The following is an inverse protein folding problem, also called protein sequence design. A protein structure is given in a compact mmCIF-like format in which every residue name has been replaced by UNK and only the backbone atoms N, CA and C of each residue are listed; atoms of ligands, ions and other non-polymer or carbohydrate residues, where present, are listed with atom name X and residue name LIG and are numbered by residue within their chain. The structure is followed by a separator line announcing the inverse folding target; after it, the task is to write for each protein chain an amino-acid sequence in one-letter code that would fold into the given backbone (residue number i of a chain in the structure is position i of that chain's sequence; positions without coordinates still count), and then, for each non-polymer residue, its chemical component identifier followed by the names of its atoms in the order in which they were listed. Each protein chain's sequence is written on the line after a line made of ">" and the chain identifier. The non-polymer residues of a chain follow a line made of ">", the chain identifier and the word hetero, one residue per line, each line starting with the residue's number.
data_IF_504230276883
#
_entry.id   IF_504230276883
#
_cell.length_a   1.000
_cell.length_b   1.000
_cell.length_c   1.000
_cell.angle_alpha   90.00
_cell.angle_beta   90.00
_cell.angle_gamma   90.00
#
_symmetry.space_group_name_H-M   'P 1'
#
loop_
_entity.id
_entity.type
_entity.pdbx_description
1 polymer ?
#
# COMPACT_ATOMS: atom_id res chain seq x y z
N UNK A 1 7.48 43.62 -19.94
CA UNK A 1 8.06 42.21 -21.06
C UNK A 1 7.15 41.14 -21.06
N UNK A 2 5.86 41.02 -21.40
CA UNK A 2 5.49 39.78 -20.77
C UNK A 2 5.03 38.94 -22.47
N UNK A 3 6.22 37.63 -21.46
CA UNK A 3 5.73 36.68 -23.06
C UNK A 3 5.07 35.64 -21.90
N UNK A 4 3.59 35.30 -22.70
CA UNK A 4 3.02 34.45 -22.24
C UNK A 4 2.74 33.05 -23.08
N UNK A 5 3.33 31.77 -23.02
CA UNK A 5 3.91 30.83 -23.66
C UNK A 5 2.77 30.23 -24.45
N UNK A 6 2.44 29.69 -25.54
CA UNK A 6 1.63 28.93 -26.65
C UNK A 6 0.67 28.14 -25.92
N UNK A 7 0.13 27.64 -26.20
CA UNK A 7 -0.95 26.53 -25.79
C UNK A 7 -1.21 26.00 -27.28
N UNK A 8 -0.16 25.08 -27.21
CA UNK A 8 -0.59 23.74 -28.33
C UNK A 8 -1.79 22.65 -28.27
N UNK A 9 -2.92 23.29 -28.84
CA UNK A 9 -4.19 22.37 -28.70
C UNK A 9 -3.62 21.47 -30.02
N UNK A 10 -3.48 20.01 -29.09
CA UNK A 10 -3.34 19.15 -30.14
C UNK A 10 -4.54 18.82 -30.55
N UNK A 11 -5.31 18.78 -31.97
CA UNK A 11 -6.38 18.75 -32.88
C UNK A 11 -6.06 17.90 -33.04
N UNK A 12 -7.82 17.11 -33.34
CA UNK A 12 -8.01 15.46 -33.58
C UNK A 12 -7.66 15.15 -35.39
N UNK A 13 -6.39 14.35 -35.66
CA UNK A 13 -6.42 13.93 -36.69
C UNK A 13 -6.63 12.52 -36.77
N UNK A 14 -8.14 12.37 -37.30
CA UNK A 14 -8.46 11.14 -37.70
C UNK A 14 -9.96 11.57 -38.76
N UNK A 15 -9.91 12.09 -39.45
CA UNK A 15 -11.57 12.78 -40.46
C UNK A 15 -11.13 11.47 -41.91
N UNK A 16 -10.99 10.77 -41.58
CA UNK A 16 -10.91 9.55 -42.91
C UNK A 16 -12.51 10.30 -43.90
N UNK A 17 -12.55 10.59 -44.81
CA UNK A 17 -13.61 10.96 -45.88
C UNK A 17 -13.70 9.74 -46.60
N UNK A 18 -14.80 9.18 -46.47
CA UNK A 18 -15.25 8.23 -47.26
C UNK A 18 -15.28 8.77 -48.59
N UNK A 19 -15.48 8.08 -49.85
CA UNK A 19 -15.95 9.02 -51.16
C UNK A 19 -17.42 8.02 -51.24
N UNK A 20 -18.46 9.25 -51.73
CA UNK A 20 -19.84 9.13 -52.14
C UNK A 20 -19.59 8.62 -53.33
N UNK A 21 -20.41 7.40 -53.68
CA UNK A 21 -20.27 6.92 -54.81
C UNK A 21 -22.02 6.85 -54.99
N UNK A 22 -22.96 7.98 -55.98
CA UNK A 22 -24.00 7.38 -55.91
C UNK A 22 -24.20 6.66 -57.53
N UNK A 23 -24.74 5.47 -57.29
CA UNK A 23 -24.83 4.11 -58.31
C UNK A 23 -26.23 3.60 -57.99
N UNK A 24 -27.57 3.99 -58.00
CA UNK A 24 -28.89 3.25 -57.99
C UNK A 24 -28.62 2.23 -58.80
N UNK A 25 -28.71 0.90 -58.23
CA UNK A 25 -29.56 0.02 -58.66
C UNK A 25 -30.14 -0.94 -57.78
N UNK A 26 -31.27 -0.79 -58.43
CA UNK A 26 -32.54 -1.91 -57.69
C UNK A 26 -31.98 -3.36 -57.40
N UNK A 27 -31.62 -3.77 -56.73
CA UNK A 27 -31.35 -4.83 -56.57
C UNK A 27 -32.13 -5.44 -55.38
N UNK A 28 -33.33 -5.93 -55.13
CA UNK A 28 -33.95 -6.67 -54.02
C UNK A 28 -33.42 -8.04 -53.17
N UNK A 29 -32.22 -8.21 -52.71
CA UNK A 29 -31.69 -8.79 -51.82
C UNK A 29 -31.21 -8.22 -50.63
N UNK A 30 -32.06 -9.22 -49.61
CA UNK A 30 -31.76 -8.85 -47.77
C UNK A 30 -30.26 -8.23 -47.97
N UNK A 31 -30.01 -7.09 -47.32
CA UNK A 31 -28.77 -7.13 -46.96
C UNK A 31 -28.31 -8.08 -45.49
N UNK A 32 -27.62 -8.53 -45.78
CA UNK A 32 -26.87 -9.22 -44.95
C UNK A 32 -26.44 -8.68 -43.26
N UNK A 33 -27.85 -8.99 -42.39
CA UNK A 33 -27.82 -8.01 -41.50
C UNK A 33 -26.37 -8.25 -40.48
N UNK A 34 -25.30 -6.95 -40.45
CA UNK A 34 -24.50 -7.41 -40.11
C UNK A 34 -24.55 -7.37 -38.28
N UNK A 35 -24.22 -8.49 -37.37
CA UNK A 35 -24.71 -8.42 -35.98
C UNK A 35 -23.12 -7.45 -35.21
N UNK A 36 -22.88 -6.90 -34.59
CA UNK A 36 -21.83 -6.09 -33.97
C UNK A 36 -21.92 -7.23 -32.76
N UNK A 37 -21.26 -7.99 -32.20
CA UNK A 37 -20.77 -8.32 -31.14
C UNK A 37 -20.46 -7.13 -29.84
N UNK A 38 -20.73 -7.56 -28.40
CA UNK A 38 -20.64 -6.62 -27.35
C UNK A 38 -19.22 -6.83 -26.87
N UNK A 39 -18.82 -5.66 -26.67
CA UNK A 39 -17.46 -5.49 -26.06
C UNK A 39 -17.28 -5.79 -24.54
N UNK A 40 -16.60 -6.95 -24.39
CA UNK A 40 -16.11 -7.31 -22.95
C UNK A 40 -15.25 -6.46 -22.38
N UNK A 41 -15.71 -5.69 -21.05
CA UNK A 41 -14.69 -5.44 -20.51
C UNK A 41 -13.72 -6.31 -19.83
N UNK A 42 -12.73 -6.17 -19.46
CA UNK A 42 -11.52 -6.95 -18.89
C UNK A 42 -10.95 -6.21 -17.64
N UNK A 43 -10.72 -6.60 -16.97
CA UNK A 43 -9.30 -6.59 -15.40
C UNK A 43 -8.22 -6.01 -16.37
N UNK A 44 -6.85 -5.23 -15.83
CA UNK A 44 -5.79 -4.98 -16.02
C UNK A 44 -5.06 -6.02 -16.42
N UNK A 45 -5.14 -7.41 -15.10
CA UNK A 45 -4.78 -8.07 -14.68
C UNK A 45 -4.92 -9.48 -14.99
N UNK A 46 -6.50 -9.18 -15.74
CA UNK A 46 -6.98 -10.32 -16.23
C UNK A 46 -6.39 -11.76 -17.01
N UNK A 47 -5.75 -11.16 -18.08
CA UNK A 47 -4.73 -11.91 -19.24
C UNK A 47 -4.12 -12.68 -18.56
N UNK A 48 -3.27 -11.44 -17.35
CA UNK A 48 -1.53 -12.33 -16.42
C UNK A 48 -2.47 -13.66 -15.82
N UNK A 49 -3.71 -13.50 -14.92
CA UNK A 49 -4.34 -14.27 -14.36
C UNK A 49 -4.82 -15.73 -15.42
N UNK A 50 -5.23 -15.30 -16.21
CA UNK A 50 -5.83 -16.34 -17.54
C UNK A 50 -4.49 -17.37 -17.58
N UNK A 51 -3.00 -16.70 -18.15
CA UNK A 51 -2.15 -17.14 -18.12
C UNK A 51 -1.79 -17.78 -17.42
N UNK A 52 -1.16 -17.22 -16.10
CA UNK A 52 -0.82 -18.56 -15.09
C UNK A 52 -1.95 -19.54 -14.59
N UNK A 53 -3.29 -19.56 -14.78
CA UNK A 53 -3.59 -20.72 -14.32
C UNK A 53 -3.32 -21.59 -15.65
N UNK A 54 -3.00 -21.24 -16.64
CA UNK A 54 -2.70 -22.38 -17.81
C UNK A 54 -1.43 -23.12 -17.99
N UNK A 55 -0.58 -22.79 -16.66
CA UNK A 55 0.94 -23.09 -16.28
C UNK A 55 0.56 -24.09 -15.25
N UNK A 56 1.54 -24.91 -14.72
CA UNK A 56 1.41 -25.74 -13.54
C UNK A 56 2.45 -25.84 -13.33
N UNK A 57 2.51 -26.05 -12.06
CA UNK A 57 4.11 -25.85 -11.06
C UNK A 57 5.23 -27.20 -11.68
N UNK A 58 6.70 -26.85 -11.83
CA UNK A 58 7.15 -27.84 -12.35
C UNK A 58 7.90 -28.28 -10.95
N UNK A 59 7.98 -29.67 -10.81
CA UNK A 59 8.79 -29.97 -9.05
C UNK A 59 10.01 -30.12 -9.33
N UNK A 60 10.53 -30.19 -10.46
CA UNK A 60 12.10 -29.99 -10.41
C UNK A 60 12.38 -28.95 -10.89
N UNK A 61 11.81 -27.88 -11.22
CA UNK A 61 12.65 -26.51 -10.88
C UNK A 61 12.37 -25.66 -9.57
N UNK A 62 13.44 -25.04 -8.93
CA UNK A 62 13.65 -23.98 -7.71
C UNK A 62 12.56 -23.37 -7.83
N UNK A 63 12.36 -22.41 -6.68
CA UNK A 63 10.95 -21.65 -6.62
C UNK A 63 12.01 -20.39 -7.24
N UNK A 64 11.27 -19.21 -8.11
CA UNK A 64 11.64 -18.13 -8.72
C UNK A 64 11.99 -17.72 -8.06
N UNK A 65 12.06 -17.08 -6.73
CA UNK A 65 12.52 -16.40 -5.76
C UNK A 65 14.01 -16.40 -5.52
N UNK A 66 14.41 -18.01 -6.05
CA UNK A 66 16.05 -18.14 -5.87
C UNK A 66 16.64 -18.13 -7.80
N UNK A 67 18.02 -17.49 -8.00
CA UNK A 67 18.70 -17.45 -9.47
C UNK A 67 18.87 -18.94 -9.10
N UNK A 68 18.61 -18.88 -10.50
CA UNK A 68 18.73 -19.98 -11.29
C UNK A 68 20.21 -20.67 -11.76
N UNK A 69 20.65 -20.52 -10.71
CA UNK A 69 22.22 -20.87 -10.94
C UNK A 69 22.68 -21.74 -10.13
N UNK A 70 23.25 -23.09 -10.77
CA UNK A 70 23.78 -24.16 -9.47
C UNK A 70 24.77 -23.96 -8.36
N UNK A 71 25.44 -23.10 -8.45
CA UNK A 71 25.70 -21.91 -6.89
C UNK A 71 25.04 -21.57 -5.97
N UNK A 72 23.96 -20.66 -6.54
CA UNK A 72 23.42 -20.29 -5.65
C UNK A 72 22.13 -20.44 -5.46
N UNK A 73 21.67 -21.65 -5.81
CA UNK A 73 20.63 -22.61 -5.55
C UNK A 73 20.88 -23.00 -4.04
N UNK A 74 19.45 -22.67 -2.79
CA UNK A 74 20.07 -23.43 -1.80
C UNK A 74 19.27 -24.69 -1.79
N UNK A 75 20.18 -26.05 -1.73
CA UNK A 75 20.43 -27.12 -1.24
C UNK A 75 19.37 -27.15 -0.18
N UNK A 76 20.01 -27.07 0.73
CA UNK A 76 19.58 -27.29 2.13
C UNK A 76 18.19 -25.91 2.49
N UNK A 77 17.26 -26.76 3.45
CA UNK A 77 16.25 -25.74 4.07
C UNK A 77 16.50 -24.70 4.86
N UNK A 78 17.81 -24.75 5.16
CA UNK A 78 18.43 -23.73 6.22
C UNK A 78 18.83 -22.90 5.24
N UNK A 79 20.04 -22.90 4.18
CA UNK A 79 20.27 -22.18 2.93
C UNK A 79 18.61 -21.42 2.25
N UNK A 80 17.82 -22.02 2.42
CA UNK A 80 16.41 -21.66 1.63
C UNK A 80 16.45 -20.27 2.53
N UNK A 81 15.74 -20.20 3.83
CA UNK A 81 15.51 -19.65 4.90
C UNK A 81 16.51 -18.39 4.62
N UNK A 82 17.92 -18.35 5.06
CA UNK A 82 18.39 -17.81 4.81
C UNK A 82 18.94 -16.84 3.87
N UNK A 83 18.77 -17.17 3.01
CA UNK A 83 19.04 -16.59 1.55
C UNK A 83 17.38 -15.80 1.69
N UNK A 84 16.39 -16.30 1.91
CA UNK A 84 15.38 -15.42 1.35
C UNK A 84 15.30 -14.35 3.00
N UNK A 85 15.80 -14.75 3.74
CA UNK A 85 16.07 -13.17 5.12
C UNK A 85 17.04 -12.37 4.59
N UNK A 86 18.49 -12.72 3.89
CA UNK A 86 19.12 -11.62 3.66
C UNK A 86 18.69 -11.24 2.62
N UNK A 87 18.04 -11.21 1.72
CA UNK A 87 17.45 -10.87 0.36
C UNK A 87 16.46 -9.49 1.05
N UNK A 88 15.67 -10.16 1.86
CA UNK A 88 14.08 -9.18 2.62
C UNK A 88 15.09 -8.59 3.36
N UNK A 89 16.27 -8.36 4.13
CA UNK A 89 16.97 -7.69 4.92
C UNK A 89 17.83 -6.54 4.16
N UNK A 90 18.15 -7.20 2.79
CA UNK A 90 18.80 -5.94 1.95
C UNK A 90 17.77 -5.33 1.44
N UNK A 91 16.75 -5.32 1.24
CA UNK A 91 15.37 -4.66 0.58
C UNK A 91 15.01 -3.59 2.10
N UNK A 92 15.15 -4.17 3.01
CA UNK A 92 14.78 -3.31 4.37
C UNK A 92 16.11 -2.45 4.66
N UNK A 93 17.22 -2.53 3.72
CA UNK A 93 18.40 -1.90 4.54
C UNK A 93 18.19 -0.84 3.51
N UNK A 94 17.87 -1.07 2.08
CA UNK A 94 17.67 -0.63 1.15
C UNK A 94 16.31 0.82 0.95
N UNK A 95 15.61 0.50 1.69
CA UNK A 95 14.20 1.44 2.26
C UNK A 95 14.54 2.15 3.20
N UNK A 96 15.51 1.65 4.37
CA UNK A 96 15.87 2.24 5.02
C UNK A 96 17.13 4.00 4.46
N UNK A 97 18.14 3.47 3.59
CA UNK A 97 18.98 4.63 3.05
C UNK A 97 17.98 5.20 2.60
N UNK A 98 16.94 4.81 1.57
CA UNK A 98 15.79 5.63 0.77
C UNK A 98 15.42 6.81 1.79
N UNK A 99 15.08 6.18 2.89
CA UNK A 99 14.15 7.29 3.82
C UNK A 99 14.85 8.37 4.85
N UNK A 100 16.36 7.27 4.86
CA UNK A 100 17.72 8.78 5.60
C UNK A 100 18.11 9.62 4.86
N UNK A 101 18.43 9.15 3.32
CA UNK A 101 18.35 10.37 2.35
C UNK A 101 17.82 10.07 1.23
N UNK A 102 16.03 11.10 1.09
CA UNK A 102 15.31 10.95 0.15
C UNK A 102 16.09 11.94 -1.28
N UNK A 103 16.81 12.51 -0.69
CA UNK A 103 17.30 14.32 -1.64
C UNK A 103 18.36 13.41 -2.70
N UNK A 104 18.52 12.02 -2.59
CA UNK A 104 19.60 10.96 -3.77
C UNK A 104 18.56 10.50 -4.70
N UNK A 105 17.64 10.24 -3.84
CA UNK A 105 16.40 9.54 -4.74
C UNK A 105 15.45 10.65 -5.74
N UNK A 106 15.06 11.84 -5.13
CA UNK A 106 14.38 12.64 -5.87
C UNK A 106 15.64 12.75 -7.07
N UNK A 107 14.07 12.38 -8.59
CA UNK A 107 14.25 12.10 -9.67
C UNK A 107 14.46 13.83 -9.74
N UNK A 108 15.66 14.60 -10.76
CA UNK A 108 15.70 15.84 -11.34
C UNK A 108 14.94 15.71 -12.17
N UNK A 109 13.96 17.07 -11.86
CA UNK A 109 12.67 17.31 -12.99
C UNK A 109 13.56 17.45 -14.88
N UNK A 110 14.79 17.39 -14.99
CA UNK A 110 15.08 17.59 -15.68
C UNK A 110 15.92 16.75 -16.78
N UNK A 111 15.76 15.35 -16.47
CA UNK A 111 16.21 14.26 -16.95
C UNK A 111 14.58 13.98 -17.76
N UNK A 112 15.31 14.47 -19.17
CA UNK A 112 13.88 14.27 -20.14
C UNK A 112 13.39 12.94 -20.63
N UNK A 113 14.17 11.91 -20.28
CA UNK A 113 13.35 10.21 -20.54
C UNK A 113 12.58 10.29 -19.34
N UNK A 114 12.05 10.90 -18.15
CA UNK A 114 11.53 10.58 -17.14
C UNK A 114 10.24 11.00 -16.81
N UNK A 115 10.37 12.29 -17.79
CA UNK A 115 8.87 13.05 -17.48
C UNK A 115 7.42 12.54 -18.51
N UNK A 116 7.52 11.40 -18.91
CA UNK A 116 6.79 10.96 -19.72
C UNK A 116 5.85 9.27 -18.95
N UNK A 117 6.77 9.09 -17.55
CA UNK A 117 6.16 8.23 -17.10
C UNK A 117 5.35 8.51 -15.81
N UNK A 118 4.00 8.13 -15.74
CA UNK A 118 3.77 8.43 -14.28
C UNK A 118 4.57 8.33 -12.94
N UNK A 119 5.17 9.42 -12.47
CA UNK A 119 5.66 9.16 -10.79
C UNK A 119 4.82 8.45 -9.94
N UNK A 120 5.20 6.45 -9.91
CA UNK A 120 5.27 5.72 -8.80
C UNK A 120 4.99 6.07 -7.28
N UNK A 121 3.91 6.89 -6.63
CA UNK A 121 4.11 6.72 -5.42
C UNK A 121 4.28 5.62 -4.51
N UNK A 122 4.37 4.54 -4.91
CA UNK A 122 5.30 3.33 -3.96
C UNK A 122 6.68 3.06 -4.22
N UNK A 123 7.50 4.10 -5.19
CA UNK A 123 8.93 3.71 -5.28
C UNK A 123 9.00 5.40 -4.82
N UNK A 124 8.50 6.39 -4.81
CA UNK A 124 8.95 7.67 -4.13
C UNK A 124 9.53 7.63 -2.48
N UNK A 125 10.70 8.14 -2.42
CA UNK A 125 10.67 8.90 -0.46
C UNK A 125 9.21 9.09 0.25
N UNK A 126 8.39 8.18 1.19
CA UNK A 126 7.61 9.16 1.34
C UNK A 126 7.47 10.35 2.69
N UNK A 127 7.23 11.24 2.48
CA UNK A 127 7.68 12.69 3.09
C UNK A 127 6.33 12.18 4.22
N UNK A 128 6.96 12.70 5.46
CA UNK A 128 6.32 11.54 6.24
C UNK A 128 5.25 12.52 6.96
N UNK A 129 5.05 13.52 6.93
CA UNK A 129 3.57 14.67 7.11
C UNK A 129 4.02 15.91 6.50
N UNK A 130 2.87 16.65 5.62
CA UNK A 130 2.87 17.47 4.94
C UNK A 130 1.94 18.92 6.11
N UNK A 131 1.32 18.57 6.66
CA UNK A 131 1.01 19.42 7.89
C UNK A 131 1.88 19.16 9.08
N UNK A 132 2.35 20.76 9.76
CA UNK A 132 2.60 20.93 10.96
C UNK A 132 1.68 20.29 12.04
N UNK A 133 2.59 19.82 13.13
CA UNK A 133 2.53 19.20 14.26
C UNK A 133 1.00 19.54 15.01
N UNK A 134 0.93 20.87 14.62
CA UNK A 134 0.41 22.07 15.67
C UNK A 134 -1.00 22.00 15.71
N UNK A 135 -1.19 21.60 14.04
CA UNK A 135 -3.11 21.75 13.62
C UNK A 135 -3.72 20.44 13.79
N UNK A 136 -5.05 20.34 13.48
CA UNK A 136 -6.44 19.80 13.91
C UNK A 136 -5.98 18.53 12.74
N UNK A 137 -5.72 19.43 11.08
CA UNK A 137 -5.91 18.95 9.87
C UNK A 137 -4.08 17.47 10.30
N UNK A 138 -3.27 18.30 10.78
CA UNK A 138 -2.03 17.59 10.75
C UNK A 138 -2.02 15.90 11.93
N UNK A 139 -3.41 16.28 12.66
CA UNK A 139 -4.02 15.08 13.65
C UNK A 139 -4.18 14.21 12.61
N UNK A 140 -5.34 14.78 11.69
CA UNK A 140 -6.27 13.43 10.86
C UNK A 140 -5.14 12.91 9.70
N UNK A 141 -4.26 13.63 9.01
CA UNK A 141 -2.97 13.12 8.62
C UNK A 141 -2.45 12.17 8.85
N UNK A 142 -1.75 12.49 10.27
CA UNK A 142 -1.02 11.51 11.35
C UNK A 142 -2.31 9.85 11.13
N UNK A 143 -3.35 10.19 11.42
CA UNK A 143 -4.64 8.96 11.66
C UNK A 143 -4.73 8.61 10.19
N UNK A 144 -4.66 9.09 9.31
CA UNK A 144 -4.86 8.27 7.83
C UNK A 144 -3.59 7.42 7.56
N UNK A 145 -2.55 8.25 8.14
CA UNK A 145 -1.18 7.19 7.39
C UNK A 145 -0.72 6.24 8.81
N UNK A 146 -2.04 5.97 9.66
CA UNK A 146 -1.71 5.26 11.03
C UNK A 146 -0.40 5.23 11.94
N UNK A 147 0.14 6.50 11.78
CA UNK A 147 1.17 6.76 12.84
C UNK A 147 0.97 7.08 14.01
N UNK A 148 0.63 5.91 15.13
CA UNK A 148 0.27 5.74 16.27
C UNK A 148 0.89 7.01 17.23
N UNK A 149 2.42 6.36 17.08
CA UNK A 149 2.97 7.50 18.13
C UNK A 149 2.96 8.95 18.20
N UNK A 150 3.75 9.32 16.26
CA UNK A 150 3.27 10.40 15.75
C UNK A 150 1.90 11.39 15.93
N UNK A 151 0.64 10.58 16.20
CA UNK A 151 -0.60 11.09 16.38
C UNK A 151 -0.81 11.13 17.76
N UNK A 152 -0.47 10.56 18.73
CA UNK A 152 0.04 10.82 20.25
C UNK A 152 0.81 12.03 20.77
N UNK A 153 1.76 12.38 20.42
CA UNK A 153 2.48 13.49 20.38
C UNK A 153 1.81 14.47 19.88
N UNK A 154 1.16 14.69 18.55
CA UNK A 154 0.35 15.87 17.83
C UNK A 154 -0.56 16.49 19.24
N UNK A 155 -1.26 15.21 19.17
CA UNK A 155 -2.61 15.32 20.51
C UNK A 155 -2.24 15.66 21.75
N UNK A 156 -1.13 15.50 22.37
CA UNK A 156 -0.47 16.50 23.55
C UNK A 156 -0.12 17.59 23.30
N UNK A 157 0.58 17.65 21.82
CA UNK A 157 0.76 19.41 21.77
C UNK A 157 -0.53 20.04 21.76
N UNK A 158 -1.40 19.57 21.32
CA UNK A 158 -2.65 20.33 20.94
C UNK A 158 -3.74 20.21 22.13
N UNK A 159 -3.31 19.83 23.30
CA UNK A 159 -3.96 19.68 24.68
C UNK A 159 -3.17 20.44 25.15
N UNK A 160 -1.85 20.51 25.19
CA UNK A 160 -0.93 22.35 25.48
C UNK A 160 -1.28 23.24 25.78
N UNK A 161 -1.62 23.47 23.80
CA UNK A 161 -2.57 24.95 23.58
C UNK A 161 -3.39 24.84 24.07
N UNK A 162 -4.38 24.49 24.08
CA UNK A 162 -6.22 24.24 24.42
C UNK A 162 -6.34 24.28 23.36
N UNK A 163 -6.22 23.43 22.10
CA UNK A 163 -6.93 23.70 20.82
C UNK A 163 -8.03 23.07 21.34
N UNK A 164 -9.48 23.55 20.60
CA UNK A 164 -10.43 22.13 20.82
C UNK A 164 -10.23 21.72 19.85
N UNK A 165 -10.41 19.80 20.30
CA UNK A 165 -10.27 18.41 19.56
C UNK A 165 -11.18 17.95 19.25
N UNK A 166 -11.93 18.27 17.53
CA UNK A 166 -13.55 17.56 17.14
C UNK A 166 -13.47 16.25 18.18
N UNK A 167 -14.96 16.09 18.28
CA UNK A 167 -15.08 14.59 18.93
C UNK A 167 -14.89 13.44 17.98
N UNK A 168 -15.09 13.66 16.48
CA UNK A 168 -14.65 12.59 16.08
C UNK A 168 -13.51 11.91 15.52
N UNK A 169 -12.49 12.90 15.34
CA UNK A 169 -11.05 13.08 15.44
C UNK A 169 -10.37 12.33 17.11
N UNK A 170 -10.70 12.92 18.03
CA UNK A 170 -10.45 12.27 19.15
C UNK A 170 -10.97 10.58 19.58
N UNK A 171 -12.05 10.69 18.81
CA UNK A 171 -12.78 9.12 18.29
C UNK A 171 -12.02 8.17 17.23
N UNK A 172 -11.43 8.81 16.50
CA UNK A 172 -10.57 8.41 15.85
C UNK A 172 -9.39 8.10 15.93
N UNK A 173 -8.45 8.67 17.00
CA UNK A 173 -7.18 8.54 17.13
C UNK A 173 -7.52 7.11 18.47
N UNK A 174 -8.38 7.05 18.43
CA UNK A 174 -8.75 6.62 20.20
C UNK A 174 -8.95 5.26 19.36
N UNK A 175 -9.66 5.16 18.27
CA UNK A 175 -9.62 3.71 17.63
C UNK A 175 -8.30 2.99 16.95
N UNK A 176 -7.41 4.14 16.63
CA UNK A 176 -6.35 3.83 16.18
C UNK A 176 -5.29 3.11 17.03
N UNK A 177 -5.24 3.82 18.36
CA UNK A 177 -4.35 3.53 19.26
C UNK A 177 -5.20 2.19 20.16
N UNK A 178 -6.32 1.83 19.85
CA UNK A 178 -6.62 1.02 20.72
C UNK A 178 -6.02 -0.36 19.46
N UNK A 179 -6.62 -0.30 18.32
CA UNK A 179 -6.55 -1.31 17.35
C UNK A 179 -4.46 -1.89 17.39
N UNK A 180 -4.17 -0.75 17.49
CA UNK A 180 -2.57 -1.16 17.22
C UNK A 180 -1.54 -1.31 18.63
N UNK A 181 -2.29 -0.91 19.85
CA UNK A 181 -1.94 -1.17 21.42
C UNK A 181 -0.67 0.27 21.18
N UNK A 182 -1.04 1.24 20.58
CA UNK A 182 0.20 2.64 20.73
C UNK A 182 1.06 2.05 19.93
N UNK A 183 1.48 1.03 19.48
CA UNK A 183 2.21 0.99 18.29
C UNK A 183 2.09 1.59 16.73
N UNK A 184 3.17 1.44 15.83
CA UNK A 184 2.97 2.00 14.70
C UNK A 184 2.79 0.75 13.65
N UNK A 185 1.74 0.60 12.88
CA UNK A 185 1.69 -1.13 11.83
C UNK A 185 3.13 -1.56 11.64
N UNK A 186 3.23 -2.36 11.67
CA UNK A 186 4.30 -3.24 11.01
C UNK A 186 3.87 -3.39 9.39
N UNK A 187 5.26 -2.75 9.13
CA UNK A 187 5.43 -2.90 7.18
C UNK A 187 4.85 -4.53 7.02
N UNK A 188 4.09 -4.44 5.86
CA UNK A 188 3.87 -5.44 5.10
C UNK A 188 4.64 -6.20 4.92
N UNK A 189 4.81 -7.15 5.27
CA UNK A 189 5.69 -8.46 4.66
C UNK A 189 6.01 -9.02 3.70
N UNK A 190 7.44 -8.83 3.13
CA UNK A 190 8.04 -9.40 1.90
C UNK A 190 7.62 -10.91 1.64
N UNK A 191 7.38 -11.06 0.48
CA UNK A 191 6.84 -12.11 -0.54
C UNK A 191 7.83 -13.68 0.40
N UNK A 192 9.31 -13.28 0.30
CA UNK A 192 9.87 -13.90 0.90
C UNK A 192 10.41 -14.05 2.16
N UNK A 193 9.61 -13.32 2.73
CA UNK A 193 9.62 -13.45 4.52
C UNK A 193 7.87 -14.08 4.67
N UNK A 194 7.31 -13.82 4.38
CA UNK A 194 5.89 -15.01 4.03
C UNK A 194 6.28 -16.07 3.92
N UNK A 195 6.96 -16.67 2.86
CA UNK A 195 7.51 -17.72 2.74
C UNK A 195 8.15 -18.64 3.84
N UNK A 196 9.13 -18.02 4.45
CA UNK A 196 9.89 -18.55 5.69
C UNK A 196 9.08 -18.82 6.74
N UNK A 197 7.71 -17.43 7.04
CA UNK A 197 7.25 -18.05 7.96
C UNK A 197 6.42 -19.17 7.71
N UNK A 198 5.59 -19.13 6.75
CA UNK A 198 4.15 -20.51 6.21
C UNK A 198 5.36 -21.98 6.09
N UNK A 199 6.28 -21.95 5.66
CA UNK A 199 6.98 -23.20 5.24
C UNK A 199 7.90 -23.92 5.89
N UNK A 200 8.96 -22.75 6.44
CA UNK A 200 9.57 -22.92 7.17
C UNK A 200 9.72 -22.94 8.66
N UNK A 201 8.41 -23.33 9.69
CA UNK A 201 8.51 -23.60 10.85
C UNK A 201 8.32 -24.72 11.14
N UNK A 202 9.11 -25.81 12.32
CA UNK A 202 8.94 -26.69 12.42
C UNK A 202 7.51 -26.88 12.89
N UNK A 203 6.94 -27.69 13.83
CA UNK A 203 5.94 -27.99 13.99
C UNK A 203 5.90 -27.25 15.72
N UNK A 204 7.05 -27.89 16.30
CA UNK A 204 7.50 -26.77 17.88
C UNK A 204 7.71 -25.57 17.59
N UNK A 205 8.44 -24.69 17.08
CA UNK A 205 8.15 -23.53 16.60
C UNK A 205 6.65 -22.44 16.17
N UNK A 206 5.95 -23.22 15.48
CA UNK A 206 4.57 -22.92 15.29
C UNK A 206 4.15 -23.06 16.81
N UNK A 207 4.12 -23.59 17.82
CA UNK A 207 3.63 -23.83 18.67
C UNK A 207 4.37 -22.84 19.50
N UNK A 208 5.60 -22.34 20.04
CA UNK A 208 6.18 -21.49 20.28
C UNK A 208 5.55 -20.09 20.23
N UNK A 209 5.67 -19.89 18.75
CA UNK A 209 5.22 -18.56 18.27
C UNK A 209 3.46 -18.54 18.83
N UNK A 210 2.77 -19.37 18.33
CA UNK A 210 1.41 -20.04 19.13
C UNK A 210 1.33 -19.67 20.90
N UNK A 211 2.12 -19.66 21.54
CA UNK A 211 2.27 -19.23 22.61
C UNK A 211 2.80 -17.86 23.02
N UNK A 212 3.29 -17.81 22.34
CA UNK A 212 3.52 -15.86 22.33
C UNK A 212 1.88 -15.13 22.37
N UNK A 213 1.33 -15.78 21.09
CA UNK A 213 -0.13 -15.24 21.24
C UNK A 213 -0.75 -15.30 22.51
N UNK A 214 -0.63 -16.09 23.54
CA UNK A 214 -1.20 -15.91 24.66
C UNK A 214 -0.75 -14.83 25.69
N UNK A 215 0.41 -14.44 25.84
CA UNK A 215 0.21 -13.18 26.46
C UNK A 215 0.04 -12.10 26.00
N UNK A 216 -0.25 -11.59 27.40
CA UNK A 216 -1.06 -9.93 26.97
C UNK A 216 -0.24 -9.54 26.85
N UNK A 217 -0.99 -8.80 25.68
CA UNK A 217 -0.35 -8.03 24.86
C UNK A 217 -0.60 -6.09 24.81
N UNK A 218 -2.11 -5.90 26.09
CA UNK A 218 -2.17 -5.26 25.91
C UNK A 218 -1.47 -4.35 27.40
N UNK A 219 -1.27 -2.88 27.18
CA UNK A 219 -0.28 -2.19 27.52
C UNK A 219 -0.81 -1.37 28.67
N UNK A 220 -1.36 -2.20 29.76
CA UNK A 220 -1.69 -0.98 30.76
C UNK A 220 -1.21 0.29 31.04
N UNK A 221 -2.18 1.48 31.35
CA UNK A 221 -1.78 2.41 31.92
C UNK A 221 -0.91 3.34 30.38
N UNK A 222 -1.81 3.10 29.32
CA UNK A 222 -0.99 3.13 27.94
C UNK A 222 -1.66 4.65 27.58
N UNK A 223 -1.50 5.37 26.19
CA UNK A 223 -1.85 6.32 25.88
C UNK A 223 -3.15 6.49 25.62
N UNK A 224 -3.75 5.04 25.25
CA UNK A 224 -5.10 4.93 24.99
C UNK A 224 -6.02 4.96 26.79
N UNK A 225 -5.76 4.22 27.60
CA UNK A 225 -6.23 4.61 28.84
C UNK A 225 -6.17 5.91 29.46
N UNK A 226 -5.14 7.03 29.03
CA UNK A 226 -5.14 8.00 29.53
C UNK A 226 -6.18 9.13 28.63
N UNK A 227 -6.23 8.76 27.05
CA UNK A 227 -7.24 9.60 26.88
C UNK A 227 -8.80 9.24 27.23
N UNK A 228 -9.03 7.82 27.63
CA UNK A 228 -9.76 7.39 28.41
C UNK A 228 -9.98 7.97 29.39
N UNK A 229 -9.45 7.96 30.45
CA UNK A 229 -9.47 8.84 31.59
C UNK A 229 -9.57 10.34 31.92
N UNK A 230 -9.19 10.68 30.55
CA UNK A 230 -9.75 12.35 30.40
C UNK A 230 -10.66 12.98 29.76
N UNK A 231 -11.53 11.87 29.42
CA UNK A 231 -12.56 11.87 29.09
C UNK A 231 -13.52 11.77 30.20
N UNK A 232 -14.23 13.13 30.50
CA UNK A 232 -15.23 12.79 31.55
C UNK A 232 -16.72 12.13 31.23
N UNK A 233 -17.16 12.08 30.04
CA UNK A 233 -18.58 10.98 29.61
C UNK A 233 -18.05 10.61 28.10
N UNK A 234 -17.20 9.19 28.02
CA UNK A 234 -16.65 8.60 27.44
C UNK A 234 -18.49 8.05 26.29
N UNK A 235 -18.08 7.92 24.96
CA UNK A 235 -19.02 7.12 24.40
C UNK A 235 -18.77 5.95 24.38
N UNK A 236 -19.98 5.15 23.72
CA UNK A 236 -20.33 3.60 23.75
C UNK A 236 -19.08 3.27 22.83
N UNK A 237 -18.51 4.26 21.95
CA UNK A 237 -17.75 3.52 21.04
C UNK A 237 -16.37 3.64 21.29
N UNK A 238 -16.20 4.40 22.32
CA UNK A 238 -14.89 4.48 23.55
C UNK A 238 -14.78 3.01 23.98
N UNK A 239 -16.15 2.96 24.47
CA UNK A 239 -15.94 1.38 25.82
C UNK A 239 -16.19 0.20 24.66
N UNK A 240 -16.27 -0.13 23.64
CA UNK A 240 -16.41 -0.49 22.48
C UNK A 240 -15.00 -1.19 21.98
N UNK A 241 -14.16 0.19 21.47
CA UNK A 241 -12.90 -0.22 21.12
C UNK A 241 -11.51 -0.41 22.01
N UNK A 242 -11.92 0.28 23.27
CA UNK A 242 -11.38 -0.17 24.69
C UNK A 242 -11.45 -1.83 24.64
N UNK A 243 -12.47 -2.36 24.84
CA UNK A 243 -12.95 -3.88 24.70
C UNK A 243 -12.53 -4.72 23.80
N UNK A 244 -12.31 -4.39 22.51
CA UNK A 244 -11.59 -4.42 21.38
C UNK A 244 -10.75 -5.08 21.31
N UNK A 245 -9.62 -3.46 22.01
CA UNK A 245 -8.08 -3.66 21.92
C UNK A 245 -7.62 -4.17 23.08
N UNK A 246 -8.53 -4.70 23.81
CA UNK A 246 -7.84 -5.27 25.27
C UNK A 246 -7.82 -7.41 25.13
N UNK A 247 -8.99 -7.49 24.31
CA UNK A 247 -9.59 -9.17 23.80
C UNK A 247 -8.41 -9.53 22.83
N UNK A 248 -7.84 -8.27 21.76
CA UNK A 248 -6.95 -8.54 20.59
C UNK A 248 -5.69 -9.22 21.04
#
# INVERSE_FOLDING_TARGET
>A
MSFVPRGLQLSSIYEVAAPSQDASSTSSSPQPQIIIPKRKKRDELSILKALDHTVKMNPRTAHYMYHDDPFMLPVQINNRRNYAAAKSAGRKAAQHVAKTYPQFLEVNPFSSWFDLQPVLKAFTPQVQFLHSSDTVDGLRERIDSRACESAYINYQLLNEKGEEIPNDVKLALFDLLCCYNSEDPKKSMYPEEKYIFHEGLSKEQKSEVMRRVFVKTWKDKGPAEEIFAATEKPSHRMYNSLLRGRVK
#
